data_IF_364241105015
#
_entry.id   IF_364241105015
#
_cell.length_a   1.000
_cell.length_b   1.000
_cell.length_c   1.000
_cell.angle_alpha   90.00
_cell.angle_beta   90.00
_cell.angle_gamma   90.00
#
_symmetry.space_group_name_H-M   'P 1'
#
loop_
_entity.id
_entity.type
_entity.pdbx_description
1 polymer ?
#
# COMPACT_ATOMS: atom_id res chain seq x y z
N UNK A 1 -59.68 -27.62 -18.05
CA UNK A 1 -60.38 -27.33 -16.59
C UNK A 1 -58.58 -25.93 -16.88
N UNK A 2 -58.79 -24.66 -17.28
CA UNK A 2 -58.65 -23.46 -16.22
C UNK A 2 -58.04 -23.09 -15.29
N UNK A 3 -57.59 -22.20 -15.34
CA UNK A 3 -57.02 -21.04 -14.73
C UNK A 3 -55.37 -21.59 -14.27
N UNK A 4 -54.41 -20.33 -14.02
CA UNK A 4 -54.27 -19.44 -14.71
C UNK A 4 -52.88 -18.50 -13.61
N UNK A 5 -52.55 -17.80 -14.23
CA UNK A 5 -51.21 -16.66 -13.46
C UNK A 5 -49.79 -17.34 -13.54
N UNK A 6 -48.88 -16.89 -14.50
CA UNK A 6 -48.36 -15.47 -14.73
C UNK A 6 -47.40 -14.83 -13.52
N UNK A 7 -46.33 -14.88 -13.68
CA UNK A 7 -45.67 -13.71 -14.23
C UNK A 7 -43.92 -13.60 -14.43
N UNK A 8 -43.45 -13.33 -15.42
CA UNK A 8 -42.26 -13.13 -16.42
C UNK A 8 -41.79 -11.92 -16.58
N UNK A 9 -40.37 -11.05 -16.10
CA UNK A 9 -40.34 -10.13 -16.03
C UNK A 9 -39.37 -10.27 -17.53
N UNK A 10 -39.35 -9.74 -18.64
CA UNK A 10 -38.59 -9.74 -19.98
C UNK A 10 -38.26 -8.26 -20.24
N UNK A 11 -37.15 -7.78 -19.91
CA UNK A 11 -37.09 -6.62 -20.40
C UNK A 11 -35.92 -6.68 -21.79
N UNK A 12 -36.76 -6.49 -22.85
CA UNK A 12 -35.84 -6.36 -24.28
C UNK A 12 -35.53 -4.93 -24.71
N UNK A 13 -34.71 -4.43 -25.56
CA UNK A 13 -34.12 -3.54 -25.87
C UNK A 13 -35.22 -3.29 -27.18
N UNK A 14 -35.58 -1.89 -27.99
CA UNK A 14 -36.09 -1.94 -29.14
C UNK A 14 -35.93 0.06 -29.26
N UNK A 15 -35.20 -0.13 -29.97
CA UNK A 15 -34.83 1.39 -30.98
C UNK A 15 -36.02 2.07 -31.48
N UNK A 16 -36.25 2.92 -31.23
CA UNK A 16 -37.62 3.59 -31.72
C UNK A 16 -37.15 4.46 -32.80
N UNK A 17 -37.50 3.99 -34.25
CA UNK A 17 -36.77 5.56 -35.17
C UNK A 17 -38.03 6.33 -35.50
N UNK A 18 -37.83 7.22 -35.76
CA UNK A 18 -38.38 8.53 -35.91
C UNK A 18 -38.90 8.54 -37.39
N UNK A 19 -40.60 8.56 -36.98
CA UNK A 19 -41.38 8.82 -38.11
C UNK A 19 -41.70 10.51 -38.52
N UNK A 20 -41.08 11.26 -39.14
CA UNK A 20 -41.66 12.46 -39.92
C UNK A 20 -42.95 12.27 -40.92
N UNK A 21 -44.09 12.63 -39.66
CA UNK A 21 -45.41 12.86 -40.57
C UNK A 21 -45.33 14.41 -40.70
N UNK A 22 -45.49 15.12 -42.28
CA UNK A 22 -45.69 16.24 -42.66
C UNK A 22 -47.57 16.34 -42.21
N UNK A 23 -47.95 17.58 -41.47
CA UNK A 23 -49.63 17.81 -41.23
C UNK A 23 -49.43 19.08 -40.02
N UNK A 24 -49.61 20.18 -41.19
CA UNK A 24 -49.79 21.84 -40.77
C UNK A 24 -50.89 21.93 -38.99
N UNK A 25 -49.78 22.39 -38.44
CA UNK A 25 -50.47 23.62 -37.71
C UNK A 25 -49.04 24.60 -36.85
N UNK A 26 -48.86 25.62 -37.83
CA UNK A 26 -47.89 26.21 -37.25
C UNK A 26 -48.57 27.20 -36.50
N UNK A 27 -48.12 27.76 -35.51
CA UNK A 27 -47.96 28.70 -33.91
C UNK A 27 -48.72 28.46 -32.74
N UNK A 28 -48.60 27.33 -32.10
CA UNK A 28 -48.30 27.41 -30.54
C UNK A 28 -47.66 26.55 -29.93
N UNK A 29 -46.94 26.93 -28.75
CA UNK A 29 -46.15 26.65 -28.15
C UNK A 29 -44.59 26.78 -28.59
N UNK A 30 -43.92 27.88 -28.40
CA UNK A 30 -42.85 28.80 -28.58
C UNK A 30 -42.86 29.69 -27.64
N UNK A 31 -42.90 29.65 -26.38
CA UNK A 31 -42.71 30.80 -24.91
C UNK A 31 -42.38 29.83 -24.01
N UNK A 32 -42.07 28.41 -23.43
CA UNK A 32 -41.62 27.97 -22.30
C UNK A 32 -40.34 27.54 -22.12
N UNK A 33 -39.66 27.61 -22.72
CA UNK A 33 -38.40 26.53 -22.86
C UNK A 33 -36.69 27.49 -22.60
N UNK A 34 -36.91 29.05 -22.21
CA UNK A 34 -35.66 29.68 -22.68
C UNK A 34 -35.37 29.78 -21.17
N UNK A 35 -35.90 29.44 -20.18
CA UNK A 35 -35.82 29.71 -18.08
C UNK A 35 -34.93 28.57 -17.75
N UNK A 36 -34.77 27.45 -18.45
CA UNK A 36 -33.71 26.51 -18.07
C UNK A 36 -31.99 26.14 -18.44
N UNK A 37 -31.55 27.00 -19.26
CA UNK A 37 -30.20 26.92 -19.79
C UNK A 37 -28.94 27.59 -19.18
N UNK A 38 -29.35 28.44 -18.31
CA UNK A 38 -28.78 29.68 -17.84
C UNK A 38 -27.81 29.30 -16.84
N UNK A 39 -27.57 28.04 -16.48
CA UNK A 39 -27.27 27.12 -14.80
C UNK A 39 -26.30 25.86 -15.08
N UNK A 40 -25.41 25.69 -16.61
CA UNK A 40 -24.61 24.87 -16.84
C UNK A 40 -23.52 25.92 -16.69
N UNK A 41 -22.74 26.29 -15.74
CA UNK A 41 -21.48 27.08 -15.06
C UNK A 41 -20.36 25.56 -16.11
N UNK A 42 -19.99 25.94 -17.28
CA UNK A 42 -18.24 25.61 -17.92
C UNK A 42 -17.37 26.21 -16.68
N UNK A 43 -16.42 24.75 -16.28
CA UNK A 43 -15.64 25.23 -15.12
C UNK A 43 -14.66 25.61 -16.45
N UNK A 44 -14.40 26.56 -16.92
CA UNK A 44 -13.39 27.30 -17.30
C UNK A 44 -11.98 28.11 -16.63
N UNK A 45 -11.17 28.34 -16.34
CA UNK A 45 -10.18 29.32 -15.66
C UNK A 45 -9.93 30.20 -16.60
N UNK A 46 -10.75 31.30 -16.62
CA UNK A 46 -9.94 32.58 -17.61
C UNK A 46 -8.71 32.97 -16.61
N UNK A 47 -7.63 33.61 -16.83
CA UNK A 47 -6.41 33.57 -16.39
C UNK A 47 -7.00 35.38 -16.94
N UNK A 48 -7.80 35.80 -15.67
CA UNK A 48 -8.18 37.80 -16.12
C UNK A 48 -6.63 38.41 -15.24
N UNK A 49 -5.32 38.74 -16.14
CA UNK A 49 -4.29 39.36 -15.45
C UNK A 49 -4.93 41.14 -15.86
N UNK A 50 -5.47 41.22 -14.64
CA UNK A 50 -5.73 42.90 -14.22
C UNK A 50 -5.61 42.71 -13.07
N UNK A 51 -4.34 42.95 -12.50
CA UNK A 51 -3.65 43.12 -10.95
C UNK A 51 -4.04 44.82 -10.85
N UNK A 52 -5.14 44.61 -10.11
CA UNK A 52 -5.08 45.82 -9.80
C UNK A 52 -4.95 45.57 -8.20
N UNK A 53 -3.41 46.51 -7.30
CA UNK A 53 -3.00 46.43 -6.27
C UNK A 53 -3.90 47.28 -5.42
N UNK A 54 -5.29 46.34 -4.64
CA UNK A 54 -6.09 47.35 -3.66
C UNK A 54 -5.18 46.30 -2.67
N UNK A 55 -4.13 47.04 -1.37
CA UNK A 55 -4.11 46.66 -0.48
C UNK A 55 -5.14 45.96 0.63
N UNK A 56 -6.06 44.74 0.22
CA UNK A 56 -6.71 44.14 1.06
C UNK A 56 -6.25 43.23 2.33
N UNK A 57 -6.11 43.64 3.52
CA UNK A 57 -6.30 42.87 4.18
C UNK A 57 -7.45 41.52 4.00
N UNK A 58 -6.92 40.61 3.41
CA UNK A 58 -7.76 39.57 3.12
C UNK A 58 -8.28 39.21 4.74
N UNK A 59 -9.56 39.52 4.82
CA UNK A 59 -10.52 38.58 6.16
C UNK A 59 -10.23 37.49 5.70
N UNK A 60 -9.69 36.36 5.95
CA UNK A 60 -9.44 35.40 5.91
C UNK A 60 -10.82 34.31 5.99
N UNK A 61 -11.48 34.52 5.32
CA UNK A 61 -12.88 33.99 5.50
C UNK A 61 -12.41 32.52 6.52
N UNK A 62 -13.57 32.89 7.84
CA UNK A 62 -13.75 31.71 9.21
C UNK A 62 -13.34 30.56 8.53
N UNK A 63 -12.16 29.88 8.70
CA UNK A 63 -12.29 28.36 8.07
C UNK A 63 -13.54 27.38 8.87
N UNK A 64 -13.90 26.61 8.51
CA UNK A 64 -15.13 25.38 9.43
C UNK A 64 -14.31 25.47 10.66
N UNK A 65 -15.37 24.75 11.18
CA UNK A 65 -14.66 24.39 12.53
C UNK A 65 -14.46 23.10 12.69
N UNK A 66 -14.55 22.30 11.77
CA UNK A 66 -14.35 20.73 11.07
C UNK A 66 -12.67 20.71 10.16
N UNK A 67 -12.64 21.74 9.76
CA UNK A 67 -11.37 22.07 9.12
C UNK A 67 -9.79 22.55 10.06
N UNK A 68 -10.69 23.46 11.42
CA UNK A 68 -9.65 23.98 12.33
C UNK A 68 -9.22 22.87 12.88
N UNK A 69 -10.40 21.92 13.58
CA UNK A 69 -10.48 20.75 14.30
C UNK A 69 -9.43 20.00 13.84
N UNK A 70 -9.20 19.42 12.80
CA UNK A 70 -8.70 18.74 11.85
C UNK A 70 -7.07 19.29 12.08
N UNK A 71 -6.72 20.79 11.72
CA UNK A 71 -5.72 21.02 11.50
C UNK A 71 -5.02 20.98 12.99
N UNK A 72 -5.53 21.68 14.09
CA UNK A 72 -4.98 21.81 14.99
C UNK A 72 -5.05 20.09 15.67
N UNK A 73 -4.81 18.86 15.38
CA UNK A 73 -5.15 17.27 15.58
C UNK A 73 -3.87 16.88 15.12
N UNK A 74 -3.28 17.51 13.66
CA UNK A 74 -2.38 17.19 12.94
C UNK A 74 -1.12 18.03 13.46
N UNK A 75 -1.32 19.15 13.93
CA UNK A 75 -0.13 19.73 14.70
C UNK A 75 -0.34 19.25 16.25
N UNK A 76 -1.00 18.99 16.62
CA UNK A 76 -0.73 18.09 18.02
C UNK A 76 -0.35 16.91 18.08
N UNK A 77 -0.18 16.29 17.10
CA UNK A 77 -0.01 14.85 16.25
C UNK A 77 1.48 15.30 16.05
N UNK A 78 2.30 16.16 15.05
CA UNK A 78 3.55 16.28 15.11
C UNK A 78 4.24 16.79 16.05
N UNK A 79 3.77 17.54 16.77
CA UNK A 79 4.74 18.15 18.12
C UNK A 79 4.53 16.73 19.02
N UNK A 80 3.66 15.75 19.22
CA UNK A 80 3.61 14.38 20.23
C UNK A 80 4.58 13.71 19.28
N UNK A 81 5.34 14.02 18.02
CA UNK A 81 6.23 12.59 17.72
C UNK A 81 7.62 13.38 17.88
N UNK A 82 7.46 14.72 17.68
CA UNK A 82 8.91 15.39 18.29
C UNK A 82 9.17 15.33 19.97
N UNK A 83 8.35 15.57 20.48
CA UNK A 83 8.83 15.44 22.20
C UNK A 83 8.81 13.87 22.36
N UNK A 84 8.13 13.27 21.75
CA UNK A 84 8.28 10.86 21.95
C UNK A 84 9.96 10.73 21.16
N UNK A 85 10.52 11.89 20.10
CA UNK A 85 11.51 11.30 19.87
C UNK A 85 12.54 12.08 20.67
N UNK A 86 12.66 12.97 21.46
CA UNK A 86 13.12 13.67 22.18
C UNK A 86 13.27 12.94 23.54
N UNK A 87 12.35 12.45 24.20
CA UNK A 87 12.08 11.57 25.45
C UNK A 87 12.78 10.03 25.04
N UNK A 88 12.51 9.75 23.77
CA UNK A 88 13.38 8.16 23.44
C UNK A 88 14.80 8.77 23.59
N UNK A 89 15.42 9.50 23.04
CA UNK A 89 17.00 9.86 23.19
C UNK A 89 17.74 10.16 24.70
N UNK A 90 16.45 10.79 24.99
CA UNK A 90 17.14 10.82 26.57
C UNK A 90 17.13 9.53 27.52
N UNK A 91 15.91 8.94 26.83
CA UNK A 91 15.93 7.18 27.44
C UNK A 91 16.88 7.02 27.16
N UNK A 92 17.66 6.64 26.02
CA UNK A 92 18.51 5.87 25.68
C UNK A 92 19.30 6.27 25.88
N UNK A 93 19.93 7.44 26.25
CA UNK A 93 21.30 7.32 27.17
C UNK A 93 21.16 7.80 28.71
N UNK A 94 19.90 7.60 29.33
CA UNK A 94 19.76 6.91 30.34
C UNK A 94 19.94 5.21 30.80
N UNK A 95 19.34 4.56 30.06
CA UNK A 95 19.41 3.60 30.18
C UNK A 95 20.90 2.76 29.85
N UNK A 96 21.16 3.84 28.83
CA UNK A 96 22.81 3.02 28.67
C UNK A 96 23.65 3.35 29.80
N UNK A 97 23.63 4.63 30.33
CA UNK A 97 24.09 4.94 31.81
C UNK A 97 23.43 3.50 32.86
N UNK A 98 22.57 2.99 32.97
CA UNK A 98 22.13 2.34 34.15
C UNK A 98 23.25 0.78 33.67
N UNK A 99 22.91 0.68 32.02
CA UNK A 99 23.34 -0.59 31.74
C UNK A 99 25.47 -0.81 32.44
N UNK A 100 25.93 0.73 31.96
CA UNK A 100 27.14 0.79 31.70
C UNK A 100 27.74 1.13 30.56
N UNK A 101 26.97 1.32 29.29
CA UNK A 101 27.65 0.84 28.01
C UNK A 101 27.49 2.63 27.54
N UNK A 102 28.79 2.60 26.43
CA UNK A 102 28.29 3.53 25.98
C UNK A 102 27.16 4.35 25.47
N UNK A 103 26.46 5.38 25.36
CA UNK A 103 25.05 6.02 24.63
C UNK A 103 25.37 5.90 22.98
N UNK A 104 26.58 6.02 22.43
CA UNK A 104 26.73 6.38 21.07
C UNK A 104 26.77 4.87 20.63
N UNK A 105 27.61 3.77 21.05
CA UNK A 105 27.54 2.28 20.54
C UNK A 105 26.07 1.37 20.51
N UNK A 106 25.09 2.34 21.64
CA UNK A 106 23.82 1.83 22.65
C UNK A 106 23.15 1.15 20.92
N UNK A 107 22.82 -0.02 20.40
CA UNK A 107 22.20 -0.37 19.87
C UNK A 107 20.60 -0.65 19.81
N UNK A 108 20.13 -1.43 18.87
CA UNK A 108 18.23 -1.38 19.67
C UNK A 108 18.27 -2.91 19.79
N UNK A 109 19.22 -3.73 19.61
CA UNK A 109 19.67 -4.95 20.44
C UNK A 109 19.37 -5.39 21.95
N UNK A 110 20.87 -4.23 22.23
CA UNK A 110 21.56 -3.88 23.38
C UNK A 110 20.07 -3.12 24.20
N UNK A 111 19.68 -2.50 23.77
CA UNK A 111 18.42 -1.60 24.47
C UNK A 111 17.09 -3.18 24.83
N UNK A 112 17.03 -4.02 23.84
CA UNK A 112 15.60 -5.16 23.99
C UNK A 112 16.41 -6.07 24.91
N UNK A 113 17.42 -6.24 24.86
CA UNK A 113 17.88 -6.99 25.89
C UNK A 113 17.99 -6.10 27.35
N UNK A 114 18.48 -4.92 27.39
CA UNK A 114 18.84 -4.70 28.92
C UNK A 114 16.96 -4.18 29.47
N UNK A 115 15.62 -4.29 28.29
CA UNK A 115 14.27 -4.10 28.95
C UNK A 115 14.14 -5.43 29.21
N UNK A 116 14.59 -6.58 28.51
CA UNK A 116 13.96 -8.16 28.75
C UNK A 116 14.90 -8.05 30.56
N UNK A 117 16.11 -7.74 30.80
CA UNK A 117 16.46 -7.72 32.29
C UNK A 117 16.14 -6.95 33.21
N UNK A 118 15.75 -5.61 33.34
CA UNK A 118 15.40 -4.72 33.61
C UNK A 118 13.53 -4.93 34.08
N UNK A 119 13.16 -5.31 33.33
CA UNK A 119 11.71 -5.84 33.24
C UNK A 119 11.37 -7.23 33.23
N UNK A 120 11.39 -8.19 33.66
CA UNK A 120 11.17 -9.59 33.20
C UNK A 120 9.82 -9.73 33.27
N UNK A 121 9.37 -10.28 32.05
CA UNK A 121 8.03 -10.43 31.65
C UNK A 121 7.57 -11.88 30.70
N UNK A 122 6.69 -12.62 32.30
CA UNK A 122 6.41 -13.79 31.58
C UNK A 122 5.17 -13.97 30.66
N UNK A 123 5.46 -12.94 29.99
CA UNK A 123 4.11 -12.48 28.89
C UNK A 123 4.42 -13.72 27.85
N UNK A 124 3.47 -15.09 26.56
CA UNK A 124 3.89 -15.58 26.21
C UNK A 124 3.85 -14.59 24.62
N UNK A 125 2.58 -13.92 24.86
CA UNK A 125 2.84 -12.81 23.52
C UNK A 125 4.24 -11.66 23.29
N UNK A 126 4.31 -11.62 22.81
CA UNK A 126 5.79 -10.61 22.65
C UNK A 126 5.35 -9.16 22.25
N UNK A 127 4.75 -9.20 21.91
CA UNK A 127 3.64 -7.86 21.77
C UNK A 127 2.76 -6.92 23.00
N UNK A 128 3.02 -8.02 23.96
CA UNK A 128 2.37 -8.05 25.25
C UNK A 128 3.67 -7.62 26.30
N UNK A 129 4.69 -7.81 26.04
CA UNK A 129 6.06 -7.48 26.37
C UNK A 129 6.41 -5.70 26.88
N UNK A 130 6.74 -5.60 27.98
CA UNK A 130 7.61 -3.90 27.63
C UNK A 130 8.08 -3.93 26.50
N UNK A 131 8.40 -2.86 25.82
CA UNK A 131 9.28 -2.45 24.65
C UNK A 131 10.29 -1.10 24.47
N UNK A 132 10.40 -1.08 24.15
CA UNK A 132 11.64 0.77 24.27
C UNK A 132 12.25 0.78 22.79
N UNK A 133 11.15 1.36 21.86
CA UNK A 133 11.28 1.46 20.09
C UNK A 133 11.43 2.62 20.09
N UNK A 134 12.50 3.44 18.55
CA UNK A 134 11.60 5.03 18.44
C UNK A 134 10.54 5.00 17.99
N UNK A 135 10.06 6.15 18.27
CA UNK A 135 8.32 5.80 18.01
C UNK A 135 7.65 6.26 16.80
N UNK A 136 8.18 6.00 15.54
CA UNK A 136 8.22 5.67 14.43
C UNK A 136 7.46 4.37 14.12
N UNK A 137 8.35 3.44 14.82
CA UNK A 137 7.95 2.13 14.71
C UNK A 137 6.77 1.71 15.74
N UNK A 138 6.57 2.34 16.81
CA UNK A 138 5.42 2.22 17.95
C UNK A 138 4.00 3.18 16.94
N UNK A 139 4.24 4.33 16.83
CA UNK A 139 3.25 4.84 16.62
C UNK A 139 2.49 4.83 14.94
N UNK A 140 1.01 4.36 14.60
CA UNK A 140 0.87 4.40 13.03
C UNK A 140 1.25 5.69 12.17
N UNK A 141 2.06 5.14 11.09
CA UNK A 141 2.34 6.68 10.35
C UNK A 141 0.65 7.15 9.74
N UNK A 142 0.70 8.48 10.10
CA UNK A 142 -0.31 8.97 9.97
C UNK A 142 0.04 10.20 8.41
N UNK A 143 -1.06 10.45 7.52
CA UNK A 143 -1.18 11.35 6.79
C UNK A 143 -0.58 13.00 7.30
N UNK A 144 0.46 13.87 6.55
CA UNK A 144 -0.03 15.27 6.84
C UNK A 144 -1.17 15.99 6.69
N UNK A 145 -1.08 16.82 7.28
CA UNK A 145 -2.78 17.84 6.92
C UNK A 145 -3.10 18.04 5.40
N UNK A 146 -3.86 17.80 4.52
CA UNK A 146 -3.62 17.92 3.41
C UNK A 146 -4.10 18.79 2.91
N UNK A 147 -3.94 20.08 3.20
CA UNK A 147 -4.80 21.62 3.19
C UNK A 147 -3.73 22.72 4.09
N UNK A 148 -3.80 23.91 3.60
CA UNK A 148 -4.01 25.08 3.99
C UNK A 148 -4.95 25.65 5.41
N UNK A 149 -4.08 26.61 5.89
CA UNK A 149 -5.33 27.25 6.71
C UNK A 149 -6.13 27.93 5.59
N UNK A 150 -6.29 28.42 4.62
CA UNK A 150 -6.93 28.71 3.42
C UNK A 150 -7.78 27.85 3.35
N UNK A 151 -7.51 26.79 3.35
CA UNK A 151 -8.60 25.51 3.04
C UNK A 151 -8.34 25.15 1.54
N UNK A 152 -6.95 25.48 0.88
CA UNK A 152 -6.63 24.91 -0.53
C UNK A 152 -5.99 23.61 -0.48
N UNK A 153 -6.48 22.55 -1.00
CA UNK A 153 -5.36 21.08 -0.49
C UNK A 153 -4.37 21.46 -1.68
N UNK A 154 -3.62 20.40 -0.83
CA UNK A 154 -1.87 20.55 -1.38
C UNK A 154 -1.69 19.92 -2.82
N UNK A 155 -2.38 18.58 -2.68
CA UNK A 155 -2.69 17.57 -3.87
C UNK A 155 -4.15 17.82 -4.67
N UNK A 156 -3.51 18.08 -6.02
CA UNK A 156 -4.36 18.15 -7.06
C UNK A 156 -5.85 16.76 -6.98
N UNK A 157 -5.01 15.84 -7.00
CA UNK A 157 -6.44 14.83 -6.75
C UNK A 157 -7.05 14.45 -5.34
N UNK A 158 -7.00 15.77 -4.24
CA UNK A 158 -7.52 15.51 -3.25
C UNK A 158 -8.97 15.25 -2.69
N UNK A 159 -9.51 16.23 -3.94
CA UNK A 159 -11.48 15.78 -4.07
C UNK A 159 -11.72 14.37 -4.97
N UNK A 160 -11.03 13.34 -5.11
CA UNK A 160 -11.09 12.07 -5.14
C UNK A 160 -10.89 11.23 -3.84
N UNK A 161 -11.00 11.89 -2.58
CA UNK A 161 -11.05 11.09 -1.52
C UNK A 161 -9.60 10.10 -0.95
N UNK A 162 -8.87 10.06 -2.12
CA UNK A 162 -7.52 9.40 -2.12
C UNK A 162 -6.84 9.93 -2.68
N UNK A 163 -5.78 10.50 -2.91
CA UNK A 163 -4.91 11.40 -3.96
C UNK A 163 -4.16 10.06 -3.32
N UNK A 164 -3.40 9.96 -2.75
CA UNK A 164 -2.04 9.07 -2.98
C UNK A 164 -2.80 7.50 -3.71
N UNK A 165 -3.58 6.73 -3.63
CA UNK A 165 -4.17 6.13 -4.40
C UNK A 165 -4.15 6.03 -5.67
N UNK A 166 -4.73 7.55 -6.30
CA UNK A 166 -4.98 7.93 -7.71
C UNK A 166 -3.62 8.30 -8.13
N UNK A 167 -2.55 8.91 -7.22
CA UNK A 167 -1.55 9.23 -7.89
C UNK A 167 -0.84 8.08 -8.48
N UNK A 168 -0.83 7.05 -7.42
CA UNK A 168 -0.13 6.14 -8.22
C UNK A 168 -0.59 5.52 -9.30
N UNK A 169 -1.87 5.57 -9.37
CA UNK A 169 -2.33 4.85 -10.74
C UNK A 169 -2.28 5.85 -11.88
N UNK A 170 -2.00 6.93 -11.39
CA UNK A 170 -1.55 8.22 -12.29
C UNK A 170 0.08 7.60 -13.19
N UNK A 171 0.75 7.86 -12.46
CA UNK A 171 2.32 7.72 -12.17
C UNK A 171 2.41 6.24 -12.99
N UNK A 172 1.55 4.96 -12.53
CA UNK A 172 1.77 3.98 -13.44
C UNK A 172 1.39 4.48 -15.08
N UNK A 173 0.40 5.08 -14.84
CA UNK A 173 0.58 5.55 -16.43
C UNK A 173 1.38 6.41 -17.31
N UNK A 174 1.92 6.80 -16.77
CA UNK A 174 3.32 7.64 -17.14
C UNK A 174 3.83 6.86 -17.61
N UNK A 175 4.41 6.03 -16.63
CA UNK A 175 5.40 4.75 -17.00
C UNK A 175 5.16 4.21 -18.42
N UNK A 176 3.61 3.95 -18.61
CA UNK A 176 3.66 2.95 -19.40
C UNK A 176 3.42 3.22 -20.49
N UNK A 177 2.82 5.02 -20.67
CA UNK A 177 3.71 5.86 -22.06
C UNK A 177 4.88 6.29 -22.46
N UNK A 178 5.88 6.36 -21.36
CA UNK A 178 6.88 6.26 -21.68
C UNK A 178 8.15 4.98 -22.04
N UNK A 179 7.13 3.78 -21.59
CA UNK A 179 7.75 2.47 -21.75
C UNK A 179 7.04 2.24 -23.96
N UNK A 180 5.70 3.18 -23.81
CA UNK A 180 5.40 2.42 -25.52
C UNK A 180 5.93 3.99 -26.14
N UNK A 181 6.52 4.73 -25.50
CA UNK A 181 7.11 5.87 -26.74
C UNK A 181 8.97 5.60 -26.64
N UNK A 182 9.44 4.47 -25.84
CA UNK A 182 10.36 3.59 -25.94
C UNK A 182 10.23 2.79 -26.88
N UNK A 183 9.03 2.18 -26.86
CA UNK A 183 9.33 0.49 -28.05
C UNK A 183 8.65 1.40 -29.19
N UNK A 184 8.06 2.59 -29.67
CA UNK A 184 8.30 3.40 -30.86
C UNK A 184 9.39 3.81 -31.33
N UNK A 185 10.24 4.12 -30.62
CA UNK A 185 12.06 4.45 -31.19
C UNK A 185 12.65 3.40 -30.81
N UNK A 186 11.81 1.97 -30.67
CA UNK A 186 13.19 1.16 -30.89
C UNK A 186 12.56 0.49 -32.14
N UNK A 187 11.34 0.47 -32.37
CA UNK A 187 10.67 0.03 -33.60
C UNK A 187 10.94 0.87 -34.83
N UNK A 188 11.57 2.10 -34.44
CA UNK A 188 11.83 2.88 -35.36
C UNK A 188 13.47 2.70 -36.13
N UNK A 189 14.33 2.10 -34.97
CA UNK A 189 15.56 1.77 -35.66
C UNK A 189 15.45 0.58 -35.43
N UNK A 190 14.53 -0.11 -35.87
CA UNK A 190 14.25 -1.34 -36.25
C UNK A 190 14.62 -3.03 -35.77
N UNK A 191 14.57 -2.12 -34.48
CA UNK A 191 15.13 -3.51 -33.33
C UNK A 191 14.11 -4.03 -32.65
N UNK A 192 13.82 -5.50 -32.50
CA UNK A 192 12.77 -6.15 -31.83
C UNK A 192 13.22 -6.53 -30.34
N UNK A 193 12.30 -6.19 -29.30
CA UNK A 193 12.31 -6.64 -28.21
C UNK A 193 13.26 -7.98 -28.02
N UNK A 194 14.57 -8.10 -26.81
CA UNK A 194 15.05 -9.48 -26.78
C UNK A 194 14.51 -9.85 -25.76
N UNK A 195 13.76 -11.63 -25.73
CA UNK A 195 13.16 -12.18 -24.72
C UNK A 195 13.85 -12.51 -23.50
N UNK A 196 15.19 -12.46 -23.33
CA UNK A 196 16.36 -12.59 -22.65
C UNK A 196 16.27 -11.69 -21.59
N UNK A 197 15.78 -10.40 -21.84
CA UNK A 197 16.19 -8.83 -20.74
C UNK A 197 14.44 -8.76 -20.47
N UNK A 198 13.42 -10.26 -20.61
CA UNK A 198 12.36 -9.36 -19.84
C UNK A 198 12.59 -9.18 -18.23
N UNK A 199 12.02 -9.37 -17.29
CA UNK A 199 12.16 -9.43 -16.28
C UNK A 199 11.43 -10.33 -15.09
N UNK A 200 12.36 -11.06 -15.28
CA UNK A 200 12.10 -12.03 -14.07
C UNK A 200 11.57 -11.63 -12.65
N UNK A 201 10.66 -12.49 -12.21
CA UNK A 201 10.09 -12.00 -11.13
C UNK A 201 9.56 -13.29 -9.87
N UNK A 202 10.71 -14.85 -10.78
CA UNK A 202 10.18 -16.03 -9.98
C UNK A 202 10.76 -15.67 -8.47
N UNK A 203 11.54 -14.92 -8.27
CA UNK A 203 11.78 -14.68 -6.21
C UNK A 203 10.88 -13.21 -5.39
N UNK A 204 9.73 -13.34 -6.15
CA UNK A 204 9.20 -12.20 -5.79
C UNK A 204 7.54 -12.15 -5.47
N UNK A 205 6.64 -11.81 -4.61
CA UNK A 205 5.38 -11.72 -4.64
C UNK A 205 4.81 -10.53 -4.37
N UNK A 206 3.97 -10.25 -5.04
CA UNK A 206 3.21 -9.04 -4.87
C UNK A 206 3.03 -8.49 -3.31
N UNK A 207 2.76 -7.26 -2.40
CA UNK A 207 2.49 -7.22 -1.34
C UNK A 207 1.11 -7.32 -1.14
N UNK A 208 0.84 -7.79 0.10
CA UNK A 208 -0.99 -8.23 0.37
C UNK A 208 -0.93 -6.59 0.60
N UNK A 209 -2.38 -6.64 0.61
CA UNK A 209 -3.09 -5.42 1.18
C UNK A 209 -2.65 -4.86 1.71
N UNK A 210 -2.47 -5.42 3.06
CA UNK A 210 -2.43 -4.75 4.57
C UNK A 210 -1.22 -3.93 4.24
N UNK A 211 -0.21 -4.54 3.83
CA UNK A 211 1.22 -3.67 3.30
C UNK A 211 0.89 -2.69 2.59
N UNK A 212 0.37 -2.48 1.43
CA UNK A 212 0.22 -1.94 0.45
C UNK A 212 -0.46 -0.06 1.03
N UNK A 213 -1.65 -0.62 1.68
CA UNK A 213 -2.35 0.15 2.59
C UNK A 213 -1.65 1.24 3.39
N UNK A 214 -0.55 0.43 3.99
CA UNK A 214 0.68 1.18 4.93
C UNK A 214 1.64 1.86 4.30
N UNK A 215 1.86 1.48 2.97
CA UNK A 215 2.76 2.13 1.73
C UNK A 215 2.19 3.66 1.23
N UNK A 216 0.89 3.36 0.78
CA UNK A 216 0.19 4.73 0.56
C UNK A 216 -0.63 5.38 1.31
N UNK A 217 -0.85 4.88 2.66
CA UNK A 217 -1.19 5.56 3.91
C UNK A 217 -2.87 5.52 3.44
N UNK A 218 -3.01 4.66 2.54
CA UNK A 218 -4.83 5.43 2.65
C UNK A 218 -6.02 3.73 3.05
N UNK A 219 -6.91 3.96 3.27
CA UNK A 219 -7.75 2.26 3.04
C UNK A 219 -7.85 2.25 1.97
N UNK A 220 -7.99 0.58 1.42
CA UNK A 220 -7.94 0.14 0.36
C UNK A 220 -9.61 -0.62 0.07
N UNK A 221 -10.59 -0.99 -0.83
CA UNK A 221 -11.08 -2.07 -0.93
C UNK A 221 -10.44 -2.73 -1.33
N UNK A 222 -11.13 -4.13 -1.65
CA UNK A 222 -10.87 -5.06 -1.88
C UNK A 222 -10.59 -5.36 -3.89
N UNK A 223 -11.59 -4.39 -4.38
CA UNK A 223 -11.64 -4.27 -5.84
C UNK A 223 -9.93 -3.34 -6.11
N UNK A 224 -10.01 -2.53 -5.47
CA UNK A 224 -8.77 -1.33 -6.00
C UNK A 224 -7.62 -2.00 -5.96
N UNK A 225 -7.69 -2.95 -4.71
CA UNK A 225 -6.49 -3.70 -4.51
C UNK A 225 -6.17 -4.73 -6.22
N UNK A 226 -7.10 -5.02 -6.22
CA UNK A 226 -7.02 -6.13 -7.64
C UNK A 226 -6.58 -5.36 -8.88
N UNK A 227 -7.75 -3.83 -8.90
CA UNK A 227 -7.67 -3.41 -9.98
C UNK A 227 -5.55 -2.75 -9.91
N UNK A 228 -5.35 -2.88 -9.00
CA UNK A 228 -3.56 -1.85 -9.05
C UNK A 228 -2.48 -2.81 -9.14
N UNK A 229 -3.41 -4.10 -8.70
CA UNK A 229 -2.47 -5.36 -9.10
C UNK A 229 -2.36 -5.85 -10.59
N UNK A 230 -3.54 -5.52 -10.82
CA UNK A 230 -3.64 -5.96 -12.58
C UNK A 230 -3.10 -5.17 -13.59
N UNK A 231 -3.30 -3.66 -13.03
CA UNK A 231 -2.35 -2.74 -13.85
C UNK A 231 -0.93 -2.92 -13.48
N UNK A 232 -0.17 -2.99 -12.96
CA UNK A 232 1.06 -3.36 -12.26
C UNK A 232 1.18 -4.76 -13.29
N UNK A 233 0.76 -5.67 -13.11
CA UNK A 233 0.84 -6.81 -13.93
C UNK A 233 0.73 -6.77 -15.47
N UNK A 234 0.05 -5.46 -16.20
CA UNK A 234 0.12 -5.11 -17.07
C UNK A 234 1.16 -4.48 -17.25
N UNK A 235 2.06 -3.98 -16.62
CA UNK A 235 3.21 -3.34 -16.76
C UNK A 235 4.30 -3.72 -16.81
N UNK A 236 4.34 -5.62 -16.33
CA UNK A 236 5.57 -6.17 -16.74
C UNK A 236 5.26 -7.00 -17.52
N UNK A 237 4.01 -6.98 -17.86
CA UNK A 237 3.89 -8.27 -19.27
C UNK A 237 3.97 -6.83 -20.44
N UNK A 238 4.91 -5.70 -20.33
CA UNK A 238 5.56 -4.49 -21.40
C UNK A 238 6.47 -5.24 -21.91
N UNK A 239 6.83 -5.66 -23.27
CA UNK A 239 8.07 -6.01 -23.57
C UNK A 239 9.54 -5.65 -23.00
N UNK A 240 9.44 -3.90 -22.87
CA UNK A 240 10.81 -3.38 -22.25
C UNK A 240 10.47 -3.14 -20.79
N UNK A 241 10.04 -3.76 -20.24
CA UNK A 241 9.61 -3.78 -18.79
C UNK A 241 10.82 -3.87 -17.84
N UNK A 242 12.12 -4.01 -18.31
CA UNK A 242 13.24 -3.75 -17.79
C UNK A 242 13.58 -2.57 -17.36
N UNK A 243 13.41 -1.70 -17.78
CA UNK A 243 13.86 -0.21 -17.61
C UNK A 243 13.30 0.69 -16.46
N UNK A 244 11.87 -0.53 -16.10
CA UNK A 244 10.77 -0.11 -14.79
C UNK A 244 10.99 -0.54 -13.58
N UNK A 245 12.19 -1.86 -13.62
CA UNK A 245 12.33 -2.53 -12.71
C UNK A 245 12.63 -2.55 -11.25
N UNK A 246 13.03 -1.26 -10.85
CA UNK A 246 13.26 -0.38 -9.15
C UNK A 246 11.71 -0.09 -8.96
N UNK A 247 10.95 0.43 -9.59
CA UNK A 247 9.63 0.81 -9.54
C UNK A 247 8.42 -0.22 -8.83
N UNK A 248 8.72 -1.51 -10.01
CA UNK A 248 7.72 -2.57 -9.77
C UNK A 248 8.76 -3.26 -8.39
N UNK A 249 9.69 -2.97 -8.15
CA UNK A 249 9.92 -3.91 -6.85
C UNK A 249 9.79 -3.17 -5.86
N UNK A 250 9.46 -2.07 -5.83
CA UNK A 250 8.69 -0.99 -4.53
C UNK A 250 7.67 -1.76 -4.05
N UNK A 251 6.87 -2.32 -4.97
CA UNK A 251 5.37 -3.06 -4.89
C UNK A 251 6.02 -4.75 -4.20
N UNK A 252 6.83 -5.33 -4.22
CA UNK A 252 6.86 -6.71 -4.41
C UNK A 252 7.73 -6.67 -3.29
N UNK A 253 7.45 -8.24 -2.62
CA UNK A 253 8.81 -8.02 -1.43
C UNK A 253 8.94 -9.77 -1.81
N UNK A 254 10.66 -9.64 -1.74
CA UNK A 254 11.33 -10.67 -1.85
C UNK A 254 10.83 -11.75 -0.97
N UNK A 255 11.04 -13.12 -1.48
CA UNK A 255 10.71 -14.75 -1.00
C UNK A 255 11.97 -15.03 -0.24
N UNK A 256 12.54 -15.30 0.74
CA UNK A 256 13.36 -16.14 1.28
C UNK A 256 13.78 -17.62 1.15
N UNK A 257 13.85 -17.75 -0.63
CA UNK A 257 13.91 -19.24 -0.67
C UNK A 257 14.68 -20.25 0.33
N UNK A 258 14.16 -20.91 1.37
CA UNK A 258 14.41 -21.45 2.22
C UNK A 258 14.85 -23.36 1.72
N UNK A 259 15.87 -22.92 0.56
CA UNK A 259 16.61 -24.60 0.17
C UNK A 259 16.55 -25.26 1.74
N UNK A 260 15.79 -25.85 1.61
CA UNK A 260 16.12 -26.97 2.83
C UNK A 260 17.17 -28.04 2.12
N UNK A 261 18.45 -27.30 2.39
CA UNK A 261 19.39 -28.35 2.00
C UNK A 261 19.61 -29.24 3.54
N UNK A 262 19.21 -30.86 2.91
CA UNK A 262 19.63 -32.02 3.91
C UNK A 262 21.18 -31.36 4.66
N UNK A 263 21.35 -30.88 5.04
CA UNK A 263 22.98 -30.51 5.94
C UNK A 263 23.03 -32.17 6.17
N UNK A 264 23.61 -32.70 5.22
CA UNK A 264 24.48 -34.35 5.37
C UNK A 264 25.30 -33.88 6.72
N UNK A 265 25.95 -34.50 7.76
CA UNK A 265 26.53 -34.86 8.50
C UNK A 265 27.65 -35.64 8.27
N UNK A 266 28.88 -34.93 8.40
CA UNK A 266 30.21 -35.64 8.15
C UNK A 266 30.35 -37.15 8.43
N UNK A 267 31.00 -37.88 7.46
CA UNK A 267 31.07 -39.01 7.59
C UNK A 267 32.23 -39.62 8.90
N UNK A 268 32.23 -40.19 9.50
CA UNK A 268 33.05 -40.43 10.41
C UNK A 268 33.55 -42.23 10.49
N UNK A 269 35.07 -42.29 10.79
CA UNK A 269 35.48 -43.85 10.65
C UNK A 269 35.79 -44.37 11.94
N UNK A 270 35.49 -45.36 12.25
CA UNK A 270 35.67 -46.50 13.65
C UNK A 270 37.15 -46.90 13.38
N UNK A 271 37.44 -47.30 14.81
CA UNK A 271 39.00 -48.17 14.51
C UNK A 271 39.49 -49.17 13.51
N UNK A 272 38.27 -49.56 12.99
CA UNK A 272 38.40 -51.04 12.40
C UNK A 272 38.34 -50.20 10.71
N UNK A 273 38.23 -48.73 10.37
CA UNK A 273 38.13 -48.30 9.05
C UNK A 273 36.78 -48.42 8.48
N UNK A 274 35.47 -48.47 9.53
CA UNK A 274 34.43 -48.24 9.03
C UNK A 274 33.60 -47.03 8.82
N UNK A 275 33.06 -46.35 7.89
CA UNK A 275 32.36 -45.32 8.11
C UNK A 275 30.65 -45.74 8.36
N UNK A 276 30.41 -44.62 9.54
CA UNK A 276 29.32 -44.05 10.15
C UNK A 276 28.77 -42.67 10.01
N UNK A 277 27.74 -42.24 10.42
CA UNK A 277 27.66 -41.38 10.40
C UNK A 277 26.44 -40.78 11.64
N UNK A 278 26.39 -39.99 12.35
CA UNK A 278 25.72 -39.68 13.49
C UNK A 278 24.49 -39.26 13.19
N UNK A 279 23.47 -39.30 12.91
CA UNK A 279 21.98 -38.79 12.66
C UNK A 279 21.38 -38.58 13.82
N UNK A 280 21.62 -37.15 14.51
CA UNK A 280 20.58 -36.86 15.74
C UNK A 280 18.82 -37.16 15.48
N UNK A 281 18.31 -37.87 15.86
CA UNK A 281 16.52 -37.83 15.50
C UNK A 281 16.35 -37.29 17.18
N UNK A 282 15.82 -36.42 16.55
CA UNK A 282 15.06 -35.11 17.73
C UNK A 282 13.34 -35.66 17.17
N UNK A 283 13.01 -36.47 18.64
CA UNK A 283 11.70 -36.33 18.73
C UNK A 283 10.20 -36.74 18.40
N UNK A 284 9.90 -37.91 17.96
CA UNK A 284 8.88 -38.42 17.96
C UNK A 284 8.73 -38.69 19.20
N UNK A 285 7.97 -37.86 20.16
CA UNK A 285 8.07 -37.97 21.54
C UNK A 285 7.42 -39.36 22.21
N UNK A 286 7.63 -39.79 23.34
CA UNK A 286 6.92 -41.22 23.57
C UNK A 286 7.41 -42.62 23.15
N UNK A 287 7.83 -42.81 22.35
CA UNK A 287 8.25 -44.18 21.20
C UNK A 287 8.74 -44.83 21.95
N UNK A 288 9.87 -44.50 22.95
CA UNK A 288 10.59 -45.61 24.14
C UNK A 288 9.27 -45.85 25.02
N UNK A 289 8.67 -45.24 25.58
CA UNK A 289 7.72 -45.93 26.85
C UNK A 289 6.76 -47.43 26.50
N UNK A 290 6.71 -47.35 24.97
CA UNK A 290 5.05 -47.84 25.09
C UNK A 290 5.80 -49.32 23.92
N UNK A 291 6.83 -49.36 23.13
CA UNK A 291 7.16 -50.40 22.14
C UNK A 291 8.25 -51.74 22.94
N UNK A 292 9.21 -51.16 23.70
CA UNK A 292 10.07 -51.85 23.84
C UNK A 292 10.49 -52.57 25.75
N UNK A 293 9.97 -52.25 26.76
CA UNK A 293 9.53 -53.01 28.00
C UNK A 293 8.15 -54.19 27.49
N UNK A 294 7.54 -53.81 26.82
CA UNK A 294 6.51 -55.34 27.29
C UNK A 294 6.92 -56.35 25.84
N UNK A 295 8.23 -56.16 25.10
CA UNK A 295 8.37 -57.17 24.02
C UNK A 295 8.96 -58.18 24.33
N UNK A 296 10.08 -58.67 25.17
CA UNK A 296 11.52 -58.94 25.11
C UNK A 296 12.00 -59.49 26.51
N UNK A 297 11.36 -60.02 27.07
CA UNK A 297 11.12 -61.14 28.19
C UNK A 297 11.46 -62.58 27.50
N UNK A 298 12.03 -62.97 27.54
CA UNK A 298 11.73 -64.38 27.18
C UNK A 298 13.58 -64.73 26.98
#
# INVERSE_FOLDING_TARGET
MAFTGSCAIILRFSNLKTVVRSGSNVSAITSNVTHRLANTRLYATEHNDQATKKDTEKLEKPMSKAMKAYLERAKQHDEFMVNQTQDYQIGKRHLANIMGEDPDEFTQRDIDAAIEYLFPSGLYDRKAKPMFKPPEEIFPKRKAAEFDSSGRPYHSMFYTCKPNYYQTLYDLVEKFNSLNEFEDRMIQKGLSPDPENAIDLTGSLWMPKAEIEKLILEVLNDHEYAYLVTSLERLVDHPYSYTIKPEIMQYRKTLMSQTAGLIIPPLQYDANGRPFIYIVQENQQEAKSLSSAMAQVK
#
